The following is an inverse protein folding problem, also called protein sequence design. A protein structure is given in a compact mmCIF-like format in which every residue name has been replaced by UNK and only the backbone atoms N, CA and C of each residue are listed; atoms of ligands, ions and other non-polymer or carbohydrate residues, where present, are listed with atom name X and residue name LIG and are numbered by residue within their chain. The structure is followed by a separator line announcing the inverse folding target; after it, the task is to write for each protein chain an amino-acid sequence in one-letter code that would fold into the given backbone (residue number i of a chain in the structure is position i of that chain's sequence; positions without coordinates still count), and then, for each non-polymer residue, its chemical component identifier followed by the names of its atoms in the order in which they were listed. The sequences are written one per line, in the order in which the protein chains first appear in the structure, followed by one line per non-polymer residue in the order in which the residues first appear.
data_IF_316092487453
#
_entry.id   IF_316092487453
#
_cell.length_a   1.000
_cell.length_b   1.000
_cell.length_c   1.000
_cell.angle_alpha   90.00
_cell.angle_beta   90.00
_cell.angle_gamma   90.00
#
_symmetry.space_group_name_H-M   'P 1'
#
loop_
_entity.id
_entity.type
_entity.pdbx_description
1 polymer ?
#
# COMPACT_ATOMS: atom_id res chain seq x y z
N UNK A 1 14.63 -4.07 7.36
CA UNK A 1 13.34 -4.19 6.94
C UNK A 1 12.39 -5.27 7.09
N UNK A 2 11.54 -5.00 7.06
CA UNK A 2 10.15 -6.53 7.62
C UNK A 2 9.94 -6.39 5.65
N UNK A 3 9.80 -7.47 4.83
CA UNK A 3 9.23 -7.34 3.94
C UNK A 3 8.13 -8.45 3.93
N UNK A 4 7.10 -8.09 3.11
CA UNK A 4 5.72 -8.57 2.91
C UNK A 4 5.60 -8.74 0.96
N UNK A 5 5.14 -9.98 0.79
CA UNK A 5 4.67 -9.96 -1.24
C UNK A 5 3.54 -10.68 -1.66
N UNK A 6 3.00 -10.42 -2.82
CA UNK A 6 1.98 -10.89 -3.26
C UNK A 6 2.18 -11.13 -4.53
N UNK A 7 1.92 -12.45 -5.08
CA UNK A 7 1.50 -12.45 -6.67
C UNK A 7 0.31 -12.10 -7.22
N UNK A 8 -0.10 -11.32 -8.31
CA UNK A 8 -0.97 -10.64 -8.18
C UNK A 8 -1.63 -11.19 -9.90
N UNK A 9 -2.44 -12.00 -9.99
CA UNK A 9 -3.06 -12.17 -11.19
C UNK A 9 -3.86 -11.31 -12.03
N UNK A 10 -2.87 -10.27 -12.91
CA UNK A 10 -3.53 -9.15 -13.82
C UNK A 10 -2.18 -8.44 -14.08
N UNK A 11 -2.76 -8.02 -15.20
CA UNK A 11 -1.65 -7.12 -16.21
C UNK A 11 -0.99 -6.25 -15.36
N UNK A 12 0.04 -5.46 -15.31
CA UNK A 12 0.99 -4.87 -15.01
C UNK A 12 0.56 -3.37 -15.15
N UNK A 13 -0.22 -3.12 -16.07
CA UNK A 13 -1.13 -1.59 -16.33
C UNK A 13 -2.17 -2.01 -15.07
N UNK A 14 -3.05 -2.82 -15.02
CA UNK A 14 -3.81 -2.50 -14.07
C UNK A 14 -3.79 -3.00 -12.33
N UNK A 15 -2.02 -3.40 -12.43
CA UNK A 15 -1.84 -3.18 -10.96
C UNK A 15 -1.37 -2.18 -10.76
N UNK A 16 -0.71 -1.71 -11.37
CA UNK A 16 -0.43 -0.01 -11.40
C UNK A 16 -1.17 0.90 -11.45
N UNK A 17 -2.25 0.89 -12.14
CA UNK A 17 -3.27 1.56 -11.34
C UNK A 17 -4.04 1.43 -10.74
N UNK A 18 -4.35 0.08 -9.85
CA UNK A 18 -5.22 -0.33 -8.99
C UNK A 18 -3.99 0.58 -7.59
N UNK A 19 -2.93 0.71 -7.94
CA UNK A 19 -2.21 0.81 -6.27
C UNK A 19 -1.93 2.62 -6.29
N UNK A 20 -2.27 3.37 -7.44
CA UNK A 20 -1.59 4.53 -7.58
C UNK A 20 -3.05 5.47 -7.52
N UNK A 21 -4.02 4.84 -8.56
CA UNK A 21 -5.19 5.81 -8.06
C UNK A 21 -6.18 6.30 -6.94
N UNK A 22 -6.11 7.13 -6.09
CA UNK A 22 -6.88 7.53 -4.84
C UNK A 22 -8.82 6.52 -4.90
N UNK A 23 -9.21 6.55 -6.28
CA UNK A 23 -10.06 6.08 -6.18
C UNK A 23 -10.58 4.63 -6.05
N UNK A 24 -9.44 4.16 -6.39
CA UNK A 24 -8.70 2.58 -5.68
C UNK A 24 -8.45 2.57 -4.72
N UNK A 25 -7.57 3.45 -4.03
CA UNK A 25 -6.67 2.71 -3.11
C UNK A 25 -7.92 3.26 -2.17
N UNK A 26 -9.02 3.64 -1.73
CA UNK A 26 -10.12 3.65 -0.63
C UNK A 26 -10.50 2.34 -0.97
N UNK A 27 -10.72 1.43 -1.80
CA UNK A 27 -11.37 0.66 -1.80
C UNK A 27 -10.52 -1.10 -1.24
N UNK A 28 -9.25 -0.66 -0.97
CA UNK A 28 -8.44 -1.71 -0.73
C UNK A 28 -7.42 -1.78 0.55
N UNK A 29 -7.12 -0.58 1.09
CA UNK A 29 -6.24 0.31 1.73
C UNK A 29 -6.77 -0.25 2.86
N UNK A 30 -6.86 -0.73 3.52
CA UNK A 30 -7.50 -1.42 4.89
C UNK A 30 -6.86 -2.70 5.47
N UNK A 31 -6.47 -2.93 6.59
CA UNK A 31 -6.06 -4.67 7.08
C UNK A 31 -7.22 -5.23 7.41
N UNK A 32 -8.49 -5.10 7.89
CA UNK A 32 -9.63 -5.62 7.99
C UNK A 32 -11.23 -5.28 8.12
N UNK A 33 -12.13 -5.98 7.72
CA UNK A 33 -13.23 -5.38 7.33
C UNK A 33 -13.92 -4.23 8.68
N UNK A 34 -13.18 -4.23 9.71
CA UNK A 34 -13.62 -3.36 10.99
C UNK A 34 -13.21 -1.66 10.54
N UNK A 35 -11.91 -1.77 9.20
CA UNK A 35 -11.54 -0.58 8.82
C UNK A 35 -12.08 -0.17 7.58
N UNK A 36 -12.12 1.39 7.14
CA UNK A 36 -12.15 1.69 5.59
C UNK A 36 -11.18 2.67 5.58
N UNK A 37 -10.89 3.11 4.74
CA UNK A 37 -9.87 4.12 3.95
C UNK A 37 -11.13 4.91 3.33
N UNK A 38 -11.95 6.12 3.61
CA UNK A 38 -12.83 7.20 3.66
C UNK A 38 -12.02 8.12 2.66
N UNK A 39 -10.72 8.20 2.72
CA UNK A 39 -10.48 9.56 1.95
C UNK A 39 -9.11 8.87 1.63
N UNK A 40 -8.40 9.30 0.15
CA UNK A 40 -6.94 9.24 -0.72
C UNK A 40 -7.34 10.17 -1.56
N UNK A 41 -6.03 10.67 -1.55
CA UNK A 41 -5.22 11.69 -2.74
C UNK A 41 -3.64 11.39 -2.96
N UNK A 42 -3.16 11.61 -3.77
CA UNK A 42 -2.27 11.09 -4.43
C UNK A 42 -1.08 11.98 -5.17
N UNK A 43 -0.33 12.45 -5.23
CA UNK A 43 0.81 12.91 -6.32
C UNK A 43 1.97 12.41 -6.52
N UNK A 44 1.69 11.56 -7.48
CA UNK A 44 2.61 10.21 -7.59
C UNK A 44 3.49 11.00 -8.50
N UNK A 45 4.64 11.26 -7.81
CA UNK A 45 5.69 12.04 -8.97
C UNK A 45 6.75 11.87 -7.37
N UNK A 46 8.54 12.37 -7.75
CA UNK A 46 9.71 12.31 -6.69
C UNK A 46 9.25 13.64 -6.37
N UNK A 47 9.31 13.63 -4.87
CA UNK A 47 8.68 14.53 -4.13
C UNK A 47 7.34 14.74 -4.13
N UNK A 48 6.85 14.49 -4.83
CA UNK A 48 5.20 14.69 -4.33
C UNK A 48 4.72 14.09 -2.82
N UNK A 49 3.81 13.85 -2.80
CA UNK A 49 3.15 13.24 -1.03
C UNK A 49 1.76 12.86 -1.84
N UNK A 50 1.62 11.85 -1.03
CA UNK A 50 0.11 10.99 -0.53
C UNK A 50 -0.29 11.29 0.51
N UNK A 51 -1.43 10.94 0.73
CA UNK A 51 -2.13 11.23 2.07
C UNK A 51 -3.46 9.79 1.92
N UNK A 52 -3.53 9.12 2.96
CA UNK A 52 -4.88 8.06 3.17
C UNK A 52 -5.36 8.35 4.34
N UNK A 53 -6.72 8.68 4.26
CA UNK A 53 -7.01 8.76 5.98
C UNK A 53 -8.05 7.46 6.29
N UNK A 54 -7.23 6.62 7.23
CA UNK A 54 -7.57 5.06 7.73
C UNK A 54 -8.82 5.52 8.85
N UNK A 55 -10.17 5.03 8.86
CA UNK A 55 -11.06 5.05 9.82
C UNK A 55 -11.45 3.49 10.13
N UNK A 56 -11.48 3.79 11.58
CA UNK A 56 -12.84 2.22 12.16
C UNK A 56 -14.34 2.99 11.74
N UNK A 57 -14.97 1.81 11.41
CA UNK A 57 -15.96 2.02 11.22
C UNK A 57 -17.04 2.36 11.80
N UNK A 58 -16.63 1.88 13.07
CA UNK A 58 -17.73 2.30 14.46
C UNK A 58 -17.66 3.73 14.71
N UNK A 59 -16.47 4.36 14.11
CA UNK A 59 -16.34 6.14 14.25
C UNK A 59 -15.27 5.98 15.27
N UNK A 60 -14.76 5.41 16.38
CA UNK A 60 -13.91 5.20 17.27
C UNK A 60 -12.64 5.95 17.32
N UNK A 61 -12.03 5.59 16.09
CA UNK A 61 -10.76 5.90 15.72
C UNK A 61 -10.30 6.20 14.58
N UNK A 62 -9.52 7.00 13.93
CA UNK A 62 -8.88 7.78 12.64
C UNK A 62 -7.71 8.26 12.69
N UNK A 63 -6.63 7.62 11.53
CA UNK A 63 -5.41 8.57 11.47
C UNK A 63 -5.15 8.94 10.10
N UNK A 64 -4.10 9.57 9.88
CA UNK A 64 -3.92 10.15 8.10
C UNK A 64 -2.28 8.91 8.10
N UNK A 65 -2.23 8.19 7.29
CA UNK A 65 -1.13 7.71 6.58
C UNK A 65 -0.52 8.30 5.62
N UNK A 66 0.70 9.53 5.67
CA UNK A 66 1.06 10.34 4.71
C UNK A 66 2.28 9.88 4.55
N UNK A 67 2.94 10.17 3.15
CA UNK A 67 4.56 10.00 3.09
C UNK A 67 5.21 11.06 1.80
N UNK A 68 6.15 11.18 1.83
CA UNK A 68 6.64 11.96 0.21
C UNK A 68 7.62 10.44 -0.60
N UNK A 69 6.70 10.63 -2.00
CA UNK A 69 7.87 10.25 -2.72
C UNK A 69 9.28 10.38 -2.72
N UNK A 70 10.10 9.17 -2.87
CA UNK A 70 11.52 9.20 -3.10
C UNK A 70 11.77 8.80 -4.26
N UNK A 71 11.21 7.90 -4.93
CA UNK A 71 11.53 7.19 -6.14
C UNK A 71 10.00 6.66 -6.98
N UNK A 72 9.78 6.75 -7.84
CA UNK A 72 8.83 6.97 -8.70
C UNK A 72 9.26 6.04 -10.08
N UNK A 73 9.02 5.05 -10.68
CA UNK A 73 9.70 4.56 -11.58
C UNK A 73 8.30 3.49 -12.00
N UNK A 74 7.63 3.95 -13.15
CA UNK A 74 6.09 3.53 -13.25
C UNK A 74 6.62 2.44 -13.95
N UNK A 75 5.05 1.33 -13.48
CA UNK A 75 5.50 -0.23 -13.70
C UNK A 75 6.37 -0.88 -12.95
N UNK A 76 7.51 -0.20 -11.93
CA UNK A 76 8.61 -0.90 -11.79
C UNK A 76 8.69 -0.77 -10.30
N UNK A 77 8.73 0.49 -9.58
CA UNK A 77 9.08 0.43 -8.10
C UNK A 77 8.23 2.00 -7.57
N UNK A 78 7.91 2.37 -6.23
CA UNK A 78 7.82 3.37 -6.07
C UNK A 78 7.92 3.09 -4.23
N UNK A 79 9.03 4.11 -4.48
CA UNK A 79 9.74 3.84 -3.27
C UNK A 79 9.34 5.82 -2.07
N UNK A 80 8.66 5.27 -0.59
CA UNK A 80 8.49 6.47 0.40
C UNK A 80 8.96 6.69 1.40
N UNK A 81 8.98 7.83 2.29
CA UNK A 81 9.43 8.49 3.62
C UNK A 81 7.95 8.57 4.04
N UNK A 82 7.89 7.76 5.10
CA UNK A 82 6.45 8.16 6.09
C UNK A 82 6.87 9.44 7.01
N UNK A 83 5.86 10.33 7.03
CA UNK A 83 5.91 11.26 8.00
C UNK A 83 6.98 10.93 9.32
N UNK A 84 7.17 10.32 9.89
CA UNK A 84 8.34 10.01 10.79
C UNK A 84 9.32 9.19 10.42
N UNK A 85 10.12 9.39 9.52
CA UNK A 85 10.78 8.79 8.93
C UNK A 85 11.40 7.63 8.45
N UNK A 86 10.33 6.95 8.64
CA UNK A 86 10.06 5.54 8.10
C UNK A 86 10.03 4.91 6.82
N UNK A 87 11.04 4.46 6.24
CA UNK A 87 11.56 4.10 4.64
C UNK A 87 10.66 2.92 3.88
N UNK A 88 10.01 2.63 2.85
CA UNK A 88 8.89 1.75 2.57
C UNK A 88 9.10 1.67 1.25
N UNK A 89 9.64 0.42 0.36
CA UNK A 89 10.11 0.37 -0.65
C UNK A 89 9.26 -0.56 -1.24
N UNK A 90 8.67 -0.02 -2.62
CA UNK A 90 7.55 -1.00 -3.11
C UNK A 90 8.12 -1.85 -4.30
N UNK A 91 7.96 -3.06 -4.60
CA UNK A 91 8.73 -3.54 -6.46
C UNK A 91 7.84 -4.13 -6.82
N UNK A 92 7.65 -3.72 -8.36
CA UNK A 92 6.46 -4.69 -9.30
C UNK A 92 7.28 -4.90 -10.53
N UNK A 93 7.37 -6.39 -10.52
CA UNK A 93 7.80 -7.64 -11.22
C UNK A 93 6.87 -8.45 -11.68
N UNK A 94 7.24 -8.23 -13.23
CA UNK A 94 5.93 -9.06 -14.32
C UNK A 94 6.90 -10.00 -14.32
N UNK A 95 5.61 -10.93 -14.25
CA UNK A 95 6.15 -12.57 -14.29
C UNK A 95 5.56 -13.40 -15.26
N UNK A 96 5.30 -14.21 -15.76
CA UNK A 96 4.26 -14.70 -16.93
C UNK A 96 3.15 -15.24 -17.42
N UNK A 97 2.86 -14.71 -15.62
CA UNK A 97 1.81 -15.05 -15.40
C UNK A 97 0.72 -13.83 -14.20
N UNK A 98 1.46 -13.06 -14.22
CA UNK A 98 0.75 -11.83 -13.59
C UNK A 98 1.96 -10.82 -12.84
N UNK A 99 2.13 -10.30 -12.09
CA UNK A 99 2.91 -9.36 -11.13
C UNK A 99 3.68 -9.55 -9.64
N UNK A 100 4.08 -10.06 -9.47
CA UNK A 100 4.96 -9.80 -8.28
C UNK A 100 4.81 -8.56 -7.20
N UNK A 101 4.30 -8.17 -6.23
CA UNK A 101 4.41 -6.99 -5.57
C UNK A 101 5.23 -7.61 -4.57
N UNK A 102 6.79 -6.56 -4.03
CA UNK A 102 7.47 -6.62 -2.87
C UNK A 102 7.44 -5.84 -2.17
N UNK A 103 6.97 -5.64 -0.71
CA UNK A 103 7.01 -4.54 -0.04
C UNK A 103 7.67 -4.18 1.09
N UNK A 104 8.44 -3.96 1.60
CA UNK A 104 9.76 -3.67 2.47
C UNK A 104 9.61 -2.26 3.24
N UNK A 105 9.32 -2.52 4.28
CA UNK A 105 9.12 -1.01 5.10
C UNK A 105 9.84 -1.46 6.40
N UNK A 106 10.32 0.02 7.05
CA UNK A 106 11.35 -0.10 8.30
C UNK A 106 10.08 -0.04 9.64
N UNK A 107 10.58 -1.35 10.68
CA UNK A 107 9.26 -1.12 11.28
C UNK A 107 9.38 0.33 12.68
N UNK A 108 8.24 0.07 13.42
CA UNK A 108 7.90 1.07 14.21
C UNK A 108 8.64 0.11 15.82
N UNK A 109 8.51 1.36 16.66
CA UNK A 109 8.98 0.75 17.79
C UNK A 109 7.72 -0.05 18.95
N UNK A 110 6.42 0.55 18.50
CA UNK A 110 5.12 0.41 19.45
C UNK A 110 5.04 -1.11 19.83
N UNK A 111 5.05 -1.67 18.20
CA UNK A 111 4.49 -3.27 17.87
C UNK A 111 5.12 -3.84 17.81
N UNK A 112 4.97 -5.41 17.91
CA UNK A 112 5.84 -6.75 17.59
C UNK A 112 6.08 -6.33 16.47
N UNK A 113 7.10 -7.01 15.42
CA UNK A 113 7.29 -6.74 14.33
C UNK A 113 6.49 -7.94 13.64
N UNK A 114 6.29 -9.19 14.39
CA UNK A 114 5.23 -10.13 13.52
C UNK A 114 4.06 -9.60 13.38
N UNK A 115 3.23 -8.77 14.33
CA UNK A 115 1.83 -8.25 13.95
C UNK A 115 2.18 -6.97 13.32
N UNK A 116 2.65 -6.29 13.04
CA UNK A 116 3.51 -5.42 12.10
C UNK A 116 3.62 -5.97 10.29
N UNK A 117 3.82 -7.09 10.50
CA UNK A 117 4.01 -8.07 9.13
C UNK A 117 2.54 -8.37 8.91
N UNK A 118 1.82 -9.27 9.55
CA UNK A 118 0.69 -9.75 9.71
C UNK A 118 -0.29 -8.30 9.03
N UNK A 119 -0.12 -7.63 9.50
CA UNK A 119 -0.95 -6.02 9.22
C UNK A 119 -0.87 -5.52 7.88
N UNK A 120 0.36 -5.13 7.48
CA UNK A 120 1.13 -4.86 5.66
C UNK A 120 0.55 -6.35 5.55
N UNK A 121 1.05 -7.36 5.45
CA UNK A 121 0.31 -8.82 4.70
C UNK A 121 -1.06 -8.39 4.53
N UNK A 122 -1.68 -7.95 5.25
CA UNK A 122 -3.37 -8.11 5.20
C UNK A 122 -3.67 -7.26 4.42
N UNK A 123 -3.59 -6.07 4.16
CA UNK A 123 -3.64 -5.06 3.09
C UNK A 123 -3.52 -5.18 1.76
N UNK A 124 -2.13 -6.06 1.43
CA UNK A 124 -1.63 -6.41 0.09
C UNK A 124 -2.63 -7.76 -0.31
N UNK A 125 -3.06 -8.54 0.75
CA UNK A 125 -3.82 -9.46 0.38
C UNK A 125 -5.01 -8.75 0.14
N UNK A 126 -5.78 -8.05 0.59
CA UNK A 126 -7.10 -7.00 0.65
C UNK A 126 -6.78 -6.65 -1.08
N UNK A 127 -5.52 -5.83 -1.28
CA UNK A 127 -5.14 -5.44 -2.96
C UNK A 127 -5.32 -6.34 -3.97
N UNK A 128 -4.51 -7.78 -3.79
CA UNK A 128 -4.51 -9.13 -4.22
C UNK A 128 -6.46 -9.18 -5.23
N UNK A 129 -7.05 -9.37 -3.41
CA UNK A 129 -8.02 -9.86 -3.95
C UNK A 129 -9.39 -8.32 -4.92
N UNK A 130 -8.82 -7.31 -4.52
CA UNK A 130 -9.44 -6.39 -5.10
C UNK A 130 -8.97 -5.89 -6.75
N UNK A 131 -8.13 -6.35 -6.75
CA UNK A 131 -7.56 -6.47 -8.63
C UNK A 131 -8.29 -7.56 -9.25
N UNK A 132 -8.11 -8.70 -8.48
CA UNK A 132 -8.41 -9.77 -9.26
C UNK A 132 -9.97 -10.05 -9.43
N UNK A 133 -10.40 -9.36 -8.49
CA UNK A 133 -12.37 -9.51 -8.91
C UNK A 133 -12.90 -8.30 -9.26
N UNK A 134 -11.90 -7.42 -9.87
CA UNK A 134 -12.57 -5.78 -10.40
C UNK A 134 -11.36 -6.03 -11.85
#
# INVERSE_FOLDING_TARGET
MITVKSKINASTDKVWEFWTLPEHITKWSFASPEWHTPFAENDLKEGGKFKSTMAAKDGSMSFDFEGEYTLVEKYKAIYYVMADGRKVEINFKETADGVEVTESFDPETQNPEEMQRGGWQAILDNFKSYVENN
#
